data_IF_416692350626
#
_entry.id   IF_416692350626
#
_cell.length_a   1.000
_cell.length_b   1.000
_cell.length_c   1.000
_cell.angle_alpha   90.00
_cell.angle_beta   90.00
_cell.angle_gamma   90.00
#
_symmetry.space_group_name_H-M   'P 1'
#
loop_
_entity.id
_entity.type
_entity.pdbx_description
1 polymer ?
#
# COMPACT_ATOMS: atom_id res chain seq x y z
N UNK A 1 -5.42 26.76 2.77
CA UNK A 1 -6.86 25.39 2.07
C UNK A 1 -6.47 24.12 1.78
N UNK A 2 -5.05 23.86 1.95
CA UNK A 2 -4.82 22.14 1.84
C UNK A 2 -5.66 21.48 3.54
N UNK A 3 -5.17 21.93 4.34
CA UNK A 3 -5.85 21.52 5.46
C UNK A 3 -7.12 21.57 6.08
N UNK A 4 -7.56 22.80 5.19
CA UNK A 4 -9.26 23.06 5.70
C UNK A 4 -9.90 22.87 4.75
N UNK A 5 -9.57 22.01 3.44
CA UNK A 5 -10.34 21.30 2.34
C UNK A 5 -10.36 19.61 3.57
N UNK A 6 -9.04 19.39 3.61
CA UNK A 6 -8.89 18.45 4.41
C UNK A 6 -9.99 17.86 5.47
N UNK A 7 -10.39 18.97 6.28
CA UNK A 7 -11.07 19.34 7.65
C UNK A 7 -12.68 19.37 6.68
N UNK A 8 -12.93 20.04 5.56
CA UNK A 8 -14.16 20.10 5.57
C UNK A 8 -14.51 18.41 4.19
N UNK A 9 -13.83 17.86 4.28
CA UNK A 9 -14.22 16.50 3.09
C UNK A 9 -14.21 15.76 4.81
N UNK A 10 -13.58 15.41 5.87
CA UNK A 10 -13.70 14.96 6.56
C UNK A 10 -15.10 15.46 7.07
N UNK A 11 -15.61 16.43 7.86
CA UNK A 11 -16.80 16.74 7.91
C UNK A 11 -18.25 16.59 7.27
N UNK A 12 -17.89 16.13 5.71
CA UNK A 12 -18.93 15.26 4.88
C UNK A 12 -19.16 14.36 4.91
N UNK A 13 -17.99 13.66 4.94
CA UNK A 13 -17.72 12.34 5.63
C UNK A 13 -18.79 11.96 6.93
N UNK A 14 -18.04 12.27 7.28
CA UNK A 14 -18.98 12.19 8.68
C UNK A 14 -20.24 12.37 9.18
N UNK A 15 -20.87 13.01 8.28
CA UNK A 15 -22.26 14.05 8.54
C UNK A 15 -23.05 12.50 7.29
N UNK A 16 -22.33 12.32 6.63
CA UNK A 16 -22.88 10.45 6.08
C UNK A 16 -23.00 9.53 6.57
N UNK A 17 -21.23 9.48 7.33
CA UNK A 17 -21.32 8.82 8.16
C UNK A 17 -23.11 8.35 9.11
N UNK A 18 -23.04 9.38 10.07
CA UNK A 18 -23.94 9.82 11.24
C UNK A 18 -25.50 9.65 10.26
N UNK A 19 -25.60 9.74 9.36
CA UNK A 19 -26.92 9.67 8.49
C UNK A 19 -27.15 8.03 8.31
N UNK A 20 -26.62 7.22 7.65
CA UNK A 20 -26.74 5.87 7.34
C UNK A 20 -26.50 5.27 9.20
N UNK A 21 -25.75 5.82 10.11
CA UNK A 21 -25.95 4.71 11.32
C UNK A 21 -26.95 5.39 11.95
N UNK A 22 -27.57 6.13 11.97
CA UNK A 22 -28.59 6.79 12.66
C UNK A 22 -30.35 6.14 12.21
N UNK A 23 -30.28 5.27 10.91
CA UNK A 23 -31.22 5.00 10.03
C UNK A 23 -31.00 3.35 10.45
N UNK A 24 -30.12 3.11 11.12
CA UNK A 24 -30.07 1.14 11.36
C UNK A 24 -30.95 0.76 10.82
N UNK A 25 -30.43 0.48 9.42
CA UNK A 25 -31.00 -0.78 8.49
C UNK A 25 -30.04 -1.44 7.86
N UNK A 26 -29.15 -1.73 8.87
CA UNK A 26 -27.79 -2.15 8.38
C UNK A 26 -27.12 -3.25 9.54
N UNK A 27 -26.92 -4.41 8.55
CA UNK A 27 -25.94 -5.60 9.37
C UNK A 27 -24.46 -5.67 9.76
N UNK A 28 -24.28 -4.65 8.95
CA UNK A 28 -22.79 -4.43 8.49
C UNK A 28 -22.89 -2.98 7.98
N UNK A 29 -21.92 -1.71 8.61
CA UNK A 29 -21.68 -0.41 8.22
C UNK A 29 -20.01 -0.42 8.08
N UNK A 30 -19.77 0.06 6.95
CA UNK A 30 -17.85 0.11 6.41
C UNK A 30 -17.89 1.15 6.00
N UNK A 31 -17.37 1.92 7.01
CA UNK A 31 -17.04 3.38 7.01
C UNK A 31 -15.62 3.67 6.46
N UNK A 32 -15.04 4.57 5.59
CA UNK A 32 -13.26 4.49 5.08
C UNK A 32 -13.42 6.24 5.46
N UNK A 33 -12.52 7.00 6.43
CA UNK A 33 -12.08 8.06 6.36
C UNK A 33 -10.69 8.50 5.36
N UNK A 34 -11.02 8.50 3.62
CA UNK A 34 -9.49 8.30 3.29
C UNK A 34 -8.61 9.75 3.33
N UNK A 35 -9.38 10.72 3.91
CA UNK A 35 -8.62 12.24 4.05
C UNK A 35 -7.32 11.77 4.80
N UNK A 36 -7.07 10.94 5.46
CA UNK A 36 -5.92 10.48 7.20
C UNK A 36 -4.84 10.04 5.76
N UNK A 37 -5.16 9.08 4.85
CA UNK A 37 -4.05 9.46 3.82
C UNK A 37 -3.22 10.26 3.13
N UNK A 38 -4.54 11.41 2.92
CA UNK A 38 -3.78 12.47 2.02
C UNK A 38 -3.17 13.30 2.87
N UNK A 39 -3.65 13.57 4.52
CA UNK A 39 -2.94 14.41 5.73
C UNK A 39 -1.43 13.80 5.63
N UNK A 40 -1.46 12.25 6.02
CA UNK A 40 0.24 11.80 5.96
C UNK A 40 0.87 12.10 4.64
N UNK A 41 0.43 12.02 3.72
CA UNK A 41 1.30 12.31 2.46
C UNK A 41 1.80 13.38 2.24
N UNK A 42 1.19 14.50 2.96
CA UNK A 42 1.92 16.00 2.96
C UNK A 42 2.23 16.59 4.33
N UNK A 43 1.74 16.27 5.32
CA UNK A 43 2.32 16.41 6.40
C UNK A 43 3.04 15.40 7.30
N UNK A 44 2.98 14.25 7.37
CA UNK A 44 3.80 13.31 8.24
C UNK A 44 5.31 13.54 8.43
N UNK A 45 6.00 13.98 7.60
CA UNK A 45 7.52 14.31 8.16
C UNK A 45 7.62 15.26 9.13
N UNK A 46 6.45 16.44 9.15
CA UNK A 46 6.26 17.76 9.69
C UNK A 46 5.98 17.12 11.40
N UNK A 47 4.94 16.35 11.14
CA UNK A 47 4.61 15.30 12.79
C UNK A 47 5.75 14.68 13.30
N UNK A 48 6.20 13.98 12.55
CA UNK A 48 7.45 12.90 12.73
C UNK A 48 8.93 13.78 13.40
N UNK A 49 9.21 14.92 12.82
CA UNK A 49 10.18 15.75 12.82
C UNK A 49 10.45 17.26 13.46
N UNK A 50 9.39 17.10 14.48
CA UNK A 50 8.64 18.44 14.84
C UNK A 50 8.42 19.85 14.10
N UNK A 51 8.06 19.76 12.94
CA UNK A 51 7.73 20.68 11.92
C UNK A 51 7.07 21.78 11.53
N UNK A 52 7.00 22.58 10.89
CA UNK A 52 6.10 23.35 11.00
C UNK A 52 4.17 23.70 11.10
N UNK A 53 3.58 22.67 10.20
CA UNK A 53 2.49 21.72 10.24
C UNK A 53 2.00 20.46 11.51
N UNK A 54 3.37 20.70 12.50
CA UNK A 54 2.78 19.93 13.59
C UNK A 54 1.47 19.62 13.94
N UNK A 55 0.72 20.84 14.39
CA UNK A 55 0.10 21.43 15.56
C UNK A 55 -1.44 20.92 14.78
N UNK A 56 -1.28 21.41 13.32
CA UNK A 56 -2.47 21.05 12.39
C UNK A 56 -2.78 19.24 12.03
N UNK A 57 -1.77 18.83 12.12
CA UNK A 57 -1.15 17.52 11.40
C UNK A 57 -2.00 16.90 12.52
N UNK A 58 -1.51 16.85 14.12
CA UNK A 58 -2.51 16.56 15.53
C UNK A 58 -3.93 17.45 16.04
N UNK A 59 -4.14 18.19 14.98
CA UNK A 59 -5.81 18.45 15.30
C UNK A 59 -6.51 17.62 14.23
N UNK A 60 -5.52 17.48 13.09
CA UNK A 60 -6.64 16.79 12.04
C UNK A 60 -7.09 15.09 13.03
N UNK A 61 -6.32 14.57 13.38
CA UNK A 61 -6.25 13.47 13.98
C UNK A 61 -6.87 13.39 15.45
N UNK A 62 -7.00 14.42 15.95
CA UNK A 62 -8.11 14.35 17.12
C UNK A 62 -9.36 14.48 17.07
N UNK A 63 -9.53 15.45 15.39
CA UNK A 63 -10.67 15.68 14.67
C UNK A 63 -11.45 14.18 14.73
N UNK A 64 -10.59 13.26 13.89
CA UNK A 64 -10.74 11.78 13.59
C UNK A 64 -11.26 11.17 14.89
N UNK A 65 -10.13 10.86 15.57
CA UNK A 65 -10.33 10.74 17.03
C UNK A 65 -11.94 11.17 17.76
N UNK A 66 -12.47 12.13 17.71
CA UNK A 66 -13.31 12.78 17.92
C UNK A 66 -14.95 12.35 17.12
N UNK A 67 -14.30 12.22 16.04
CA UNK A 67 -15.17 11.34 14.88
C UNK A 67 -15.71 10.54 15.35
N UNK A 68 -15.23 8.94 15.69
CA UNK A 68 -14.84 8.24 16.07
C UNK A 68 -15.69 7.60 17.57
N UNK A 69 -15.70 8.93 18.16
CA UNK A 69 -16.19 8.68 19.79
C UNK A 69 -17.82 9.08 19.55
N UNK A 70 -17.94 10.15 18.68
CA UNK A 70 -19.12 10.75 18.27
C UNK A 70 -20.12 9.08 17.49
N UNK A 71 -19.82 8.22 16.54
CA UNK A 71 -20.08 6.80 15.97
C UNK A 71 -20.02 6.15 17.37
N UNK A 72 -19.30 5.76 17.98
CA UNK A 72 -19.50 4.50 18.87
C UNK A 72 -20.84 5.35 20.51
N UNK A 73 -20.66 6.29 20.06
CA UNK A 73 -21.75 6.99 21.21
C UNK A 73 -23.37 6.91 20.37
N UNK A 74 -23.47 6.65 19.21
CA UNK A 74 -24.77 6.37 18.22
C UNK A 74 -24.89 5.03 18.27
N UNK A 75 -24.00 4.09 17.76
CA UNK A 75 -24.19 2.69 18.26
C UNK A 75 -24.95 1.81 19.24
N UNK A 76 -25.13 1.30 18.70
CA UNK A 76 -26.45 0.49 19.81
C UNK A 76 -24.85 -0.32 21.20
N UNK A 77 -25.85 -0.52 22.11
CA UNK A 77 -24.86 -0.97 23.30
C UNK A 77 -24.48 -2.77 22.53
N UNK A 78 -25.41 -3.52 21.72
CA UNK A 78 -24.90 -4.87 21.27
C UNK A 78 -24.31 -4.38 19.89
N UNK A 79 -23.45 -3.54 19.12
CA UNK A 79 -23.15 -3.52 17.88
C UNK A 79 -21.34 -3.43 18.33
N UNK A 80 -20.47 -4.05 17.98
CA UNK A 80 -18.99 -3.76 17.96
C UNK A 80 -18.54 -3.08 16.42
N UNK A 81 -17.82 -2.16 17.61
CA UNK A 81 -16.85 -1.06 16.64
C UNK A 81 -15.65 -1.62 16.26
N UNK A 82 -15.18 -1.89 14.97
CA UNK A 82 -13.69 -2.02 14.87
C UNK A 82 -13.15 -1.02 13.77
N UNK A 83 -12.08 -0.33 14.43
CA UNK A 83 -11.28 0.88 13.85
C UNK A 83 -10.29 0.20 13.18
N UNK A 84 -9.78 -0.03 11.74
CA UNK A 84 -8.48 -0.87 11.67
C UNK A 84 -8.23 0.42 9.83
N UNK A 85 -6.58 0.26 9.84
CA UNK A 85 -6.35 1.04 8.84
C UNK A 85 -5.35 0.07 8.15
N UNK A 86 -5.62 0.30 6.74
CA UNK A 86 -5.24 -0.69 5.79
C UNK A 86 -3.84 -0.89 5.35
N UNK A 87 -3.11 0.38 5.79
CA UNK A 87 -1.48 0.22 6.28
C UNK A 87 -1.29 0.98 7.09
N UNK A 88 0.54 1.01 7.51
CA UNK A 88 1.27 2.34 8.21
C UNK A 88 1.03 3.62 7.46
N UNK A 89 1.99 4.02 7.88
CA UNK A 89 2.95 5.30 7.32
C UNK A 89 4.34 5.24 7.79
N UNK A 90 5.10 5.91 7.29
CA UNK A 90 6.39 6.43 7.25
C UNK A 90 6.58 7.69 6.69
N UNK A 91 8.00 8.42 6.82
CA UNK A 91 8.71 9.64 5.88
C UNK A 91 8.82 9.21 4.82
N UNK A 92 9.00 10.27 3.56
CA UNK A 92 8.93 10.06 2.53
C UNK A 92 10.23 11.01 2.38
N UNK A 93 11.58 10.52 1.80
CA UNK A 93 12.85 11.45 1.15
C UNK A 93 12.80 11.51 -0.20
N UNK A 94 12.77 10.23 -1.24
CA UNK A 94 13.18 10.32 -2.15
C UNK A 94 11.46 9.61 -2.93
N UNK A 95 11.32 9.82 -4.00
CA UNK A 95 10.25 8.78 -5.09
C UNK A 95 11.24 7.96 -5.95
N UNK A 96 11.40 6.83 -6.16
CA UNK A 96 12.16 6.03 -7.11
C UNK A 96 11.66 5.80 -8.15
N UNK A 97 11.70 6.37 -9.32
CA UNK A 97 11.43 5.60 -10.88
C UNK A 97 11.81 4.38 -10.78
N UNK A 98 11.09 3.44 -10.56
CA UNK A 98 11.66 1.97 -10.73
C UNK A 98 12.11 1.46 -12.42
N UNK A 99 10.67 2.16 -13.25
CA UNK A 99 11.02 1.92 -14.78
C UNK A 99 12.10 2.33 -15.58
N UNK A 100 12.54 3.50 -14.60
CA UNK A 100 13.31 4.50 -15.46
C UNK A 100 14.98 3.76 -14.85
N UNK A 101 14.95 3.22 -13.58
CA UNK A 101 15.99 2.54 -13.51
C UNK A 101 16.64 1.55 -13.92
N UNK A 102 15.20 0.49 -14.45
CA UNK A 102 15.38 -0.25 -15.18
C UNK A 102 15.59 -0.08 -16.52
N UNK A 103 15.38 0.79 -17.20
CA UNK A 103 15.93 1.40 -18.57
C UNK A 103 17.27 1.96 -18.36
N UNK A 104 17.83 2.56 -17.43
CA UNK A 104 19.40 2.80 -17.22
C UNK A 104 20.13 1.62 -17.09
N UNK A 105 19.77 0.83 -16.53
CA UNK A 105 20.41 -0.55 -15.82
C UNK A 105 20.50 -1.72 -17.40
N UNK A 106 19.39 -1.17 -18.12
CA UNK A 106 19.43 -1.89 -20.17
C UNK A 106 18.83 -2.99 -19.20
N UNK A 107 17.30 -3.16 -18.28
CA UNK A 107 16.37 -4.15 -18.67
C UNK A 107 14.95 -3.93 -19.16
N UNK A 108 15.04 -2.22 -19.05
CA UNK A 108 13.63 -2.23 -19.70
C UNK A 108 14.03 -1.12 -21.31
N UNK A 109 13.47 -1.15 -21.97
CA UNK A 109 13.61 -0.34 -23.21
C UNK A 109 12.48 -0.03 -24.08
N UNK A 110 12.83 1.20 -24.55
CA UNK A 110 10.93 1.65 -25.06
C UNK A 110 11.32 1.42 -27.01
N UNK A 111 10.10 1.30 -27.87
CA UNK A 111 10.49 1.72 -29.08
C UNK A 111 10.13 2.87 -29.52
N UNK A 112 9.90 4.22 -29.29
CA UNK A 112 10.08 5.36 -29.42
C UNK A 112 10.15 6.34 -28.03
N UNK A 113 10.25 7.19 -28.14
CA UNK A 113 10.36 8.40 -27.30
C UNK A 113 9.26 8.90 -26.34
N UNK A 114 8.50 8.89 -27.03
CA UNK A 114 6.65 8.89 -26.65
C UNK A 114 6.48 7.96 -25.80
N UNK A 115 6.63 7.66 -24.63
CA UNK A 115 6.16 6.30 -24.04
C UNK A 115 5.50 6.61 -22.97
N UNK A 116 4.20 5.85 -22.95
CA UNK A 116 3.49 6.76 -21.72
C UNK A 116 2.71 4.87 -20.96
N UNK A 117 3.16 4.31 -21.41
CA UNK A 117 2.73 2.54 -20.87
C UNK A 117 3.37 1.33 -21.71
N UNK A 118 2.87 0.28 -20.74
CA UNK A 118 3.18 -1.21 -20.99
C UNK A 118 3.65 -1.39 -22.96
N UNK A 119 2.82 -0.94 -23.33
CA UNK A 119 2.59 -0.99 -24.74
C UNK A 119 3.61 -0.77 -25.59
N UNK A 120 4.35 0.51 -25.15
CA UNK A 120 5.56 1.22 -25.91
C UNK A 120 6.51 0.80 -25.54
N UNK A 121 6.79 -0.81 -24.68
CA UNK A 121 8.24 -1.20 -24.36
C UNK A 121 8.41 -2.25 -25.78
N UNK A 122 10.15 -2.03 -25.74
CA UNK A 122 10.42 -2.90 -27.07
C UNK A 122 10.65 -4.36 -26.76
N UNK A 123 10.87 -4.86 -27.71
CA UNK A 123 11.19 -6.72 -27.97
C UNK A 123 12.38 -6.94 -27.48
N UNK A 124 12.98 -5.74 -27.05
CA UNK A 124 14.48 -6.70 -25.89
C UNK A 124 14.46 -5.97 -24.88
N UNK A 125 12.80 -5.70 -23.57
CA UNK A 125 12.87 -5.33 -22.72
C UNK A 125 12.66 -7.04 -22.23
N UNK A 126 13.30 -6.72 -20.81
CA UNK A 126 13.50 -8.07 -19.94
C UNK A 126 12.93 -8.26 -18.76
N UNK A 127 12.33 -7.00 -18.31
CA UNK A 127 11.90 -6.48 -16.93
C UNK A 127 11.11 -5.39 -16.93
N UNK A 128 9.76 -5.12 -16.62
CA UNK A 128 8.92 -4.09 -16.01
C UNK A 128 8.43 -4.02 -14.76
N UNK A 129 7.83 -2.87 -13.98
CA UNK A 129 8.10 -2.38 -12.76
C UNK A 129 6.40 -2.03 -12.46
N UNK A 130 5.49 -2.46 -11.61
CA UNK A 130 4.77 -1.89 -11.39
C UNK A 130 4.29 -1.55 -10.13
N UNK A 131 3.60 -0.61 -9.47
CA UNK A 131 3.36 0.10 -8.35
C UNK A 131 2.63 -0.99 -7.40
N UNK A 132 2.87 -0.61 -5.98
CA UNK A 132 4.01 -0.40 -5.21
C UNK A 132 5.23 -1.75 -5.58
N UNK A 133 6.59 -0.97 -5.67
CA UNK A 133 7.47 -2.62 -6.05
C UNK A 133 7.23 -3.77 -6.52
N UNK A 134 6.42 -4.25 -7.74
CA UNK A 134 5.79 -5.50 -8.39
C UNK A 134 7.11 -5.33 -9.85
N UNK A 135 7.61 -6.71 -9.84
CA UNK A 135 8.20 -6.54 -10.86
C UNK A 135 7.86 -8.00 -11.95
N UNK A 136 8.20 -7.88 -12.88
CA UNK A 136 7.63 -8.79 -14.05
C UNK A 136 9.00 -9.12 -15.26
N UNK A 137 9.00 -10.42 -15.29
CA UNK A 137 10.01 -10.71 -15.92
C UNK A 137 9.29 -10.87 -17.43
N UNK A 138 9.34 -10.36 -18.66
CA UNK A 138 9.14 -10.06 -19.75
C UNK A 138 9.32 -11.83 -20.62
N UNK A 139 8.63 -12.76 -19.70
CA UNK A 139 8.77 -14.27 -20.06
C UNK A 139 8.03 -14.62 -21.50
N UNK A 140 8.84 -15.48 -21.87
CA UNK A 140 8.16 -16.44 -23.30
C UNK A 140 6.97 -17.06 -22.71
N UNK A 141 5.86 -16.73 -23.36
CA UNK A 141 5.03 -17.76 -23.16
C UNK A 141 3.69 -17.27 -22.43
N UNK A 142 4.37 -16.32 -21.14
CA UNK A 142 3.47 -15.84 -20.36
C UNK A 142 2.87 -14.29 -21.10
N UNK A 143 4.07 -13.30 -21.44
CA UNK A 143 3.83 -12.11 -22.23
C UNK A 143 3.66 -12.23 -23.59
N UNK A 144 3.16 -11.28 -24.40
CA UNK A 144 3.06 -11.10 -25.86
C UNK A 144 4.55 -11.48 -26.33
N UNK A 145 5.12 -10.41 -25.86
CA UNK A 145 6.52 -10.04 -26.55
C UNK A 145 7.82 -10.49 -25.80
N UNK A 146 7.70 -11.58 -24.93
CA UNK A 146 8.39 -12.15 -23.94
C UNK A 146 9.94 -12.41 -24.52
N UNK A 147 10.83 -11.65 -23.94
CA UNK A 147 12.37 -11.69 -24.40
C UNK A 147 13.16 -12.81 -23.72
N UNK A 148 12.89 -13.06 -22.10
CA UNK A 148 13.74 -13.84 -21.55
C UNK A 148 12.80 -15.28 -21.89
N UNK A 149 13.59 -16.51 -22.32
CA UNK A 149 13.28 -18.09 -22.37
C UNK A 149 13.26 -18.60 -21.29
N UNK A 150 12.34 -19.33 -21.30
CA UNK A 150 11.63 -20.46 -19.63
C UNK A 150 13.24 -20.79 -19.15
N UNK A 151 14.48 -20.89 -19.95
CA UNK A 151 15.54 -21.71 -19.51
C UNK A 151 16.12 -20.73 -18.87
N UNK A 152 16.10 -19.60 -19.18
CA UNK A 152 16.60 -18.05 -18.40
C UNK A 152 16.01 -17.56 -17.25
N UNK A 153 14.93 -17.64 -16.96
CA UNK A 153 13.93 -17.61 -16.07
C UNK A 153 14.32 -17.08 -14.71
N UNK A 154 14.75 -18.67 -14.27
CA UNK A 154 15.24 -18.44 -13.09
C UNK A 154 16.85 -18.04 -12.66
N UNK A 155 17.69 -17.69 -13.55
CA UNK A 155 19.12 -16.63 -13.94
C UNK A 155 18.61 -15.12 -13.96
N UNK A 156 18.04 -14.93 -14.58
CA UNK A 156 17.60 -13.13 -14.88
C UNK A 156 16.47 -12.60 -13.84
N UNK A 157 16.00 -13.76 -13.35
CA UNK A 157 15.54 -13.45 -11.69
C UNK A 157 15.91 -13.16 -10.67
N UNK A 158 17.14 -14.24 -10.55
CA UNK A 158 18.31 -13.79 -9.71
C UNK A 158 19.43 -12.67 -9.55
N UNK A 159 19.64 -12.19 -11.11
CA UNK A 159 20.38 -11.37 -11.82
C UNK A 159 19.30 -10.07 -11.23
N UNK A 160 18.05 -9.85 -11.69
CA UNK A 160 17.68 -8.33 -10.86
C UNK A 160 17.31 -8.87 -9.51
N UNK A 161 17.14 -9.71 -9.08
CA UNK A 161 16.60 -9.54 -7.45
C UNK A 161 18.48 -8.73 -6.55
N UNK A 162 19.25 -9.60 -7.13
CA UNK A 162 20.75 -8.87 -6.84
C UNK A 162 20.98 -7.43 -7.46
N UNK A 163 20.17 -6.93 -7.78
CA UNK A 163 20.52 -5.74 -8.73
C UNK A 163 19.88 -4.73 -7.58
N UNK A 164 18.53 -5.46 -7.60
CA UNK A 164 17.46 -4.81 -6.17
C UNK A 164 17.91 -4.34 -5.30
N UNK A 165 18.38 -5.48 -4.64
CA UNK A 165 19.25 -5.53 -3.42
C UNK A 165 20.62 -4.33 -2.94
N UNK A 166 20.94 -4.09 -4.33
CA UNK A 166 22.22 -3.36 -4.29
C UNK A 166 21.89 -1.82 -5.15
N UNK A 167 20.44 -1.28 -4.84
CA UNK A 167 19.99 -0.16 -5.66
C UNK A 167 20.71 1.01 -4.26
N UNK A 168 20.91 1.57 -4.15
CA UNK A 168 21.28 2.63 -3.42
C UNK A 168 20.70 3.92 -4.01
N UNK A 169 19.94 4.93 -2.87
CA UNK A 169 19.42 6.13 -2.85
C UNK A 169 20.84 7.16 -3.43
N UNK A 170 20.55 8.55 -3.40
CA UNK A 170 21.45 9.32 -3.58
C UNK A 170 22.29 9.55 -2.48
N UNK A 171 22.12 9.08 -1.19
CA UNK A 171 22.88 9.02 -0.22
C UNK A 171 23.59 8.03 -0.19
N UNK A 172 23.30 7.28 -0.60
CA UNK A 172 24.40 5.70 -0.52
C UNK A 172 23.32 4.65 0.44
N UNK A 173 22.37 5.37 0.85
CA UNK A 173 21.81 4.16 1.45
C UNK A 173 20.65 3.17 0.94
N UNK A 174 20.32 2.25 1.06
CA UNK A 174 19.94 0.54 0.26
C UNK A 174 18.59 1.42 0.60
N UNK A 175 18.39 1.30 -1.04
CA UNK A 175 16.92 1.96 -0.69
C UNK A 175 15.61 0.35 -0.95
N UNK A 176 16.31 -0.72 -1.25
CA UNK A 176 15.31 -2.27 -0.95
C UNK A 176 15.87 -2.36 0.34
N UNK A 177 14.86 -2.71 1.09
CA UNK A 177 15.14 -3.56 2.48
C UNK A 177 15.28 -5.13 1.65
N UNK A 178 13.65 -5.71 1.25
CA UNK A 178 13.95 -6.88 0.88
C UNK A 178 13.68 -6.96 -0.38
N UNK A 179 14.06 -8.58 -1.07
CA UNK A 179 12.76 -8.17 -2.60
C UNK A 179 12.26 -9.86 -2.14
N UNK A 180 10.96 -10.22 -1.86
CA UNK A 180 10.25 -11.11 -1.94
C UNK A 180 9.81 -12.00 -3.27
N UNK A 181 10.43 -13.58 -3.40
CA UNK A 181 9.87 -14.03 -4.63
C UNK A 181 8.47 -14.20 -4.44
N UNK A 182 7.61 -14.31 -5.82
CA UNK A 182 6.00 -14.89 -6.13
C UNK A 182 5.98 -15.84 -5.28
N UNK A 183 6.72 -16.41 -4.99
CA UNK A 183 6.00 -17.95 -4.41
C UNK A 183 6.23 -17.99 -2.43
N UNK A 184 6.87 -16.97 -2.07
CA UNK A 184 6.91 -16.26 -0.88
C UNK A 184 5.60 -15.15 -0.17
N UNK A 185 5.57 -14.37 -1.70
CA UNK A 185 4.25 -13.60 -1.51
C UNK A 185 2.89 -13.65 -1.86
N UNK A 186 2.97 -14.64 -2.53
CA UNK A 186 1.54 -15.36 -3.30
C UNK A 186 1.03 -16.69 -2.95
N UNK A 187 -0.14 -17.17 -2.63
CA UNK A 187 -0.29 -18.20 -2.98
C UNK A 187 -1.61 -18.14 -3.51
N UNK A 188 -2.17 -19.31 -4.07
CA UNK A 188 -3.62 -19.66 -4.41
C UNK A 188 -3.45 -19.66 -6.40
N UNK A 189 -5.14 -19.84 -6.55
CA UNK A 189 -5.69 -19.85 -7.75
C UNK A 189 -4.91 -19.37 -9.12
N UNK A 190 -4.25 -18.17 -9.00
CA UNK A 190 -3.53 -16.82 -9.83
C UNK A 190 -2.50 -16.20 -9.63
N UNK A 191 -1.65 -18.11 -9.23
CA UNK A 191 -0.46 -16.86 -9.16
C UNK A 191 0.47 -16.82 -10.66
N UNK A 192 -0.15 -17.34 -11.59
CA UNK A 192 0.14 -17.37 -12.71
C UNK A 192 0.14 -15.63 -13.41
N UNK A 193 -0.43 -14.74 -12.81
CA UNK A 193 -0.44 -13.14 -13.02
C UNK A 193 0.57 -12.92 -11.94
N UNK A 194 0.83 -13.59 -11.05
CA UNK A 194 1.71 -12.72 -9.68
C UNK A 194 3.13 -12.25 -10.18
N UNK A 195 3.61 -10.74 -9.43
CA UNK A 195 5.07 -10.39 -10.65
C UNK A 195 5.85 -11.45 -9.85
N UNK A 196 7.01 -11.47 -10.41
CA UNK A 196 8.27 -12.37 -10.43
C UNK A 196 8.94 -12.09 -8.64
N UNK A 197 8.60 -10.58 -8.49
CA UNK A 197 9.51 -10.49 -7.49
C UNK A 197 8.42 -8.91 -6.92
N UNK A 198 8.39 -8.89 -5.59
CA UNK A 198 8.25 -7.76 -4.86
C UNK A 198 9.39 -7.37 -4.02
N UNK A 199 9.77 -6.13 -4.32
CA UNK A 199 10.55 -5.31 -3.20
C UNK A 199 9.84 -4.45 -2.51
N UNK A 200 10.45 -4.78 -1.27
CA UNK A 200 9.66 -3.85 -0.24
C UNK A 200 11.18 -3.05 -0.07
N UNK A 201 10.50 -1.85 0.46
CA UNK A 201 11.71 -0.31 0.40
C UNK A 201 11.97 0.24 1.78
N UNK A 202 13.57 0.58 1.69
CA UNK A 202 13.60 0.86 3.56
C UNK A 202 12.48 2.02 3.43
N UNK A 203 12.23 2.37 4.83
CA UNK A 203 11.67 4.13 4.94
C UNK A 203 12.78 5.17 4.12
N UNK A 204 12.14 6.21 4.51
CA UNK A 204 12.26 7.38 2.99
C UNK A 204 12.57 6.99 1.55
N UNK A 205 11.78 5.85 1.18
CA UNK A 205 12.23 5.62 -0.57
C UNK A 205 10.56 5.25 -0.88
N UNK A 206 9.70 6.35 -1.64
CA UNK A 206 8.57 6.03 -2.17
C UNK A 206 8.84 5.50 -3.72
N UNK A 207 8.32 3.52 -4.00
CA UNK A 207 8.58 3.05 -5.19
C UNK A 207 7.45 3.38 -6.44
N UNK A 208 8.04 4.15 -7.68
CA UNK A 208 7.39 4.52 -8.52
C UNK A 208 7.45 3.81 -9.81
N UNK A 209 6.33 3.34 -10.11
CA UNK A 209 6.83 2.83 -11.74
C UNK A 209 5.53 3.28 -12.81
N UNK A 210 5.84 4.86 -13.16
CA UNK A 210 5.36 5.05 -14.28
C UNK A 210 6.12 5.03 -15.46
N UNK A 211 5.63 4.67 -16.93
CA UNK A 211 6.20 4.40 -17.91
C UNK A 211 6.59 5.63 -19.03
N UNK A 212 5.83 6.92 -18.48
CA UNK A 212 6.30 8.01 -19.02
C UNK A 212 8.17 8.23 -18.42
N UNK A 213 8.56 8.58 -19.33
CA UNK A 213 10.24 8.78 -18.77
C UNK A 213 10.38 9.89 -17.85
N UNK A 214 11.09 9.46 -16.86
CA UNK A 214 11.24 10.24 -15.41
C UNK A 214 12.86 10.93 -15.93
N UNK A 215 12.92 12.20 -16.02
CA UNK A 215 14.20 13.07 -15.80
C UNK A 215 15.08 12.21 -15.24
N UNK A 216 15.04 11.73 -14.34
CA UNK A 216 15.97 10.88 -13.33
C UNK A 216 15.18 10.02 -12.22
N UNK A 217 16.16 8.95 -12.13
CA UNK A 217 15.57 7.77 -11.30
C UNK A 217 14.72 8.29 -9.57
N UNK A 218 15.62 9.06 -8.93
CA UNK A 218 15.30 9.74 -8.10
C UNK A 218 14.65 11.20 -7.93
N UNK A 219 13.66 11.80 -7.56
CA UNK A 219 13.22 12.51 -7.60
C UNK A 219 12.74 13.16 -5.87
N UNK A 220 12.39 14.70 -6.00
CA UNK A 220 11.52 14.83 -4.52
C UNK A 220 10.89 15.67 -5.06
N UNK A 221 9.36 14.92 -4.39
CA UNK A 221 8.09 15.30 -4.53
C UNK A 221 7.42 16.69 -3.80
N UNK A 222 6.03 17.16 -4.04
CA UNK A 222 5.42 17.92 -2.91
C UNK A 222 5.32 17.43 -1.16
N UNK A 223 5.04 15.53 -1.81
CA UNK A 223 4.76 14.88 -0.48
C UNK A 223 6.23 14.48 1.03
N UNK A 224 5.77 14.64 1.53
CA UNK A 224 6.69 13.81 2.75
C UNK A 224 6.73 12.37 3.58
N UNK A 225 5.30 12.22 2.96
CA UNK A 225 5.01 11.07 3.16
C UNK A 225 4.62 9.73 2.99
N UNK A 226 4.95 8.59 3.03
CA UNK A 226 4.25 7.27 2.35
C UNK A 226 4.14 5.82 2.95
N UNK A 227 3.28 5.58 2.53
CA UNK A 227 2.87 4.06 3.14
C UNK A 227 3.83 3.30 3.82
N UNK A 228 3.99 2.67 4.77
CA UNK A 228 4.83 1.09 5.47
C UNK A 228 3.69 0.24 5.63
N UNK A 229 4.48 -0.97 5.24
CA UNK A 229 3.89 -2.53 5.59
C UNK A 229 3.80 -2.43 7.08
N UNK A 230 5.03 -1.81 7.87
CA UNK A 230 4.73 -1.42 9.36
C UNK A 230 3.36 -1.29 9.82
N UNK A 231 3.38 -0.97 11.43
CA UNK A 231 2.18 0.00 12.28
C UNK A 231 1.13 0.63 11.16
N UNK A 232 0.49 -0.67 10.58
CA UNK A 232 -1.20 -0.60 10.80
C UNK A 232 -1.37 -0.87 11.73
N UNK A 233 -3.22 0.16 12.59
CA UNK A 233 -3.68 0.13 13.07
C UNK A 233 -5.11 -0.70 13.48
N UNK A 234 -5.33 -1.70 14.22
CA UNK A 234 -6.27 -2.42 14.59
C UNK A 234 -7.02 -2.79 15.94
N UNK A 235 -8.18 -2.19 16.20
CA UNK A 235 -8.71 -1.57 17.11
C UNK A 235 -9.95 -2.30 17.22
N UNK A 236 -10.84 -3.06 18.12
CA UNK A 236 -11.46 -3.30 18.85
C UNK A 236 -12.33 -2.57 20.26
N UNK A 237 -13.16 -2.70 20.32
CA UNK A 237 -14.68 -2.45 21.51
C UNK A 237 -14.67 -3.76 21.93
N UNK A 238 -15.25 -5.27 21.17
CA UNK A 238 -15.53 -6.40 21.45
C UNK A 238 -15.02 -7.20 22.50
N UNK A 239 -15.27 -7.20 23.39
CA UNK A 239 -14.39 -8.20 24.67
C UNK A 239 -14.05 -9.19 24.37
N UNK A 240 -14.58 -9.97 23.15
CA UNK A 240 -14.09 -11.12 22.68
C UNK A 240 -13.15 -11.22 21.72
N UNK A 241 -13.01 -10.66 21.14
CA UNK A 241 -11.43 -10.01 20.02
C UNK A 241 -10.75 -9.74 20.88
N UNK A 242 -9.40 -10.70 20.69
CA UNK A 242 -7.77 -10.04 21.09
C UNK A 242 -7.23 -9.78 20.02
N UNK A 243 -6.54 -8.73 20.10
CA UNK A 243 -5.28 -8.58 18.98
C UNK A 243 -4.26 -8.48 19.45
N UNK A 244 -3.44 -10.29 19.50
CA UNK A 244 -2.14 -10.06 20.10
C UNK A 244 -0.96 -9.45 18.80
N UNK A 245 0.22 -9.93 19.50
CA UNK A 245 1.69 -9.02 18.41
C UNK A 245 1.62 -10.13 17.37
N UNK A 246 1.45 -9.89 16.14
CA UNK A 246 1.86 -10.63 15.08
C UNK A 246 0.41 -11.09 14.68
N UNK A 247 -0.62 -10.24 14.63
CA UNK A 247 -1.97 -10.14 13.98
C UNK A 247 -1.75 -9.40 12.50
N UNK A 248 -2.42 -10.04 11.78
CA UNK A 248 -2.22 -9.54 10.40
C UNK A 248 -3.57 -9.01 9.25
N UNK A 249 -3.37 -8.15 8.56
CA UNK A 249 -4.81 -7.85 7.99
C UNK A 249 -6.02 -8.80 7.84
N UNK A 250 -5.30 -9.91 7.01
CA UNK A 250 -5.87 -10.87 6.75
C UNK A 250 -7.15 -11.56 8.35
N UNK A 251 -6.69 -11.32 9.26
CA UNK A 251 -7.52 -12.13 10.39
C UNK A 251 -8.85 -11.15 10.32
N UNK A 252 -9.03 -9.70 9.87
CA UNK A 252 -9.89 -9.06 10.04
C UNK A 252 -11.50 -9.34 9.21
N UNK A 253 -10.98 -10.01 8.31
CA UNK A 253 -12.19 -11.20 7.35
C UNK A 253 -13.18 -11.63 8.31
N UNK A 254 -12.10 -13.00 9.24
CA UNK A 254 -12.48 -14.13 8.98
C UNK A 254 -13.44 -13.59 11.06
N UNK A 255 -13.13 -12.43 11.74
CA UNK A 255 -13.32 -12.32 12.75
C UNK A 255 -14.44 -10.79 12.29
N UNK A 256 -14.93 -10.29 11.51
CA UNK A 256 -15.97 -9.79 11.23
C UNK A 256 -17.19 -10.93 11.14
N UNK A 257 -16.75 -12.03 10.11
CA UNK A 257 -17.90 -13.36 9.72
C UNK A 257 -17.70 -13.85 11.39
N UNK A 258 -17.39 -14.04 12.10
CA UNK A 258 -17.95 -14.54 13.40
C UNK A 258 -18.57 -13.60 14.31
N UNK A 259 -18.17 -12.33 14.47
CA UNK A 259 -18.92 -11.43 15.42
C UNK A 259 -20.46 -11.25 14.40
N UNK A 260 -20.73 -11.52 13.45
CA UNK A 260 -21.78 -10.96 12.48
C UNK A 260 -22.61 -12.52 12.35
N UNK A 261 -22.26 -13.94 13.10
CA UNK A 261 -22.53 -15.08 12.83
C UNK A 261 -22.88 -15.97 11.39
N UNK A 262 -22.29 -15.70 10.86
CA UNK A 262 -21.87 -15.61 9.39
C UNK A 262 -21.12 -17.25 9.31
N UNK A 263 -21.73 -18.19 8.85
CA UNK A 263 -21.07 -19.07 8.79
C UNK A 263 -20.19 -19.17 7.42
N UNK A 264 -18.84 -19.80 7.51
CA UNK A 264 -17.60 -19.71 6.81
C UNK A 264 -17.26 -21.02 6.65
N UNK A 265 -16.15 -21.08 5.93
CA UNK A 265 -15.22 -21.92 5.39
C UNK A 265 -14.12 -21.71 6.31
N UNK A 266 -13.33 -21.69 7.10
CA UNK A 266 -11.83 -20.91 7.54
C UNK A 266 -10.70 -21.31 6.85
N UNK A 267 -10.74 -22.46 5.51
CA UNK A 267 -9.71 -22.93 4.89
C UNK A 267 -9.75 -22.18 3.44
N UNK A 268 -10.87 -21.15 3.48
CA UNK A 268 -11.21 -20.12 2.72
C UNK A 268 -10.51 -18.96 2.80
N UNK A 269 -9.86 -18.67 4.00
CA UNK A 269 -9.47 -17.19 4.59
C UNK A 269 -7.76 -17.56 4.58
N UNK A 270 -7.33 -16.80 4.52
CA UNK A 270 -5.42 -16.90 5.00
C UNK A 270 -5.49 -16.51 6.59
N UNK A 271 -6.42 -15.74 7.04
CA UNK A 271 -6.46 -15.14 8.10
C UNK A 271 -6.94 -16.11 9.43
N UNK A 272 -6.74 -15.45 10.31
CA UNK A 272 -7.72 -16.82 11.53
C UNK A 272 -8.54 -15.61 12.42
N UNK A 273 -9.65 -15.98 12.97
CA UNK A 273 -10.59 -15.30 13.79
C UNK A 273 -9.64 -15.02 15.15
N UNK A 274 -10.00 -13.72 15.40
CA UNK A 274 -9.60 -12.97 16.62
C UNK A 274 -10.16 -13.37 18.26
N UNK A 275 -11.70 -13.80 17.96
CA UNK A 275 -12.47 -14.26 18.59
C UNK A 275 -11.99 -15.38 19.42
#
# INVERSE_FOLDING_TARGET
EFIEDAHETIDARQEAFLNYVREDDWDLFFGVFMTTDRVNHFLFKDYEQDGEYKEEFLEFYQKVDEYIGELRDELPEDVSLVVASDHGFTSEDYEVHLNQWLEDEGWLDYDDEDHDSLDDVSDDTKAYSFIPGRFYLNLENREPRGSVSEDEYDEVRAELKEKLLALEGPDGEPVVDRVVPKEDAFEGAHDEIAPDLVAIPNHGFDLKAGFSGADDVFSVGPRNGMHSFENATLLSDDPDVSVPEGTDLFDITPTLLDLLDVEFDAREFDGETLV
#
